data_IF_834686182022
#
_entry.id   IF_834686182022
#
_cell.length_a   1.000
_cell.length_b   1.000
_cell.length_c   1.000
_cell.angle_alpha   90.00
_cell.angle_beta   90.00
_cell.angle_gamma   90.00
#
_symmetry.space_group_name_H-M   'P 1'
#
loop_
_entity.id
_entity.type
_entity.pdbx_description
1 polymer ?
#
# COMPACT_ATOMS: atom_id res chain seq x y z
N UNK A 1 13.37 20.49 -14.74
CA UNK A 1 13.28 21.24 -13.40
C UNK A 1 12.29 20.66 -12.84
N UNK A 2 12.28 19.93 -11.50
CA UNK A 2 11.41 19.44 -11.09
C UNK A 2 9.90 20.51 -10.51
N UNK A 3 9.19 19.84 -10.60
CA UNK A 3 7.40 20.87 -10.24
C UNK A 3 7.33 20.91 -8.28
N UNK A 4 7.11 22.07 -8.13
CA UNK A 4 6.93 22.35 -6.96
C UNK A 4 5.93 21.94 -6.34
N UNK A 5 5.93 21.78 -5.26
CA UNK A 5 4.18 21.11 -4.47
C UNK A 5 3.99 21.73 -2.99
N UNK A 6 3.08 22.19 -2.74
CA UNK A 6 3.10 22.71 -1.61
C UNK A 6 2.12 21.58 -0.69
N UNK A 7 2.16 21.93 0.68
CA UNK A 7 2.08 20.63 1.29
C UNK A 7 0.39 19.85 1.37
N UNK A 8 -0.37 20.74 0.89
CA UNK A 8 -1.61 19.99 0.52
C UNK A 8 -1.36 19.67 -1.05
N UNK A 9 -0.59 19.77 -1.55
CA UNK A 9 -0.71 19.66 -2.81
C UNK A 9 0.01 18.14 -3.10
N UNK A 10 1.43 17.98 -2.32
CA UNK A 10 1.83 16.89 -2.08
C UNK A 10 1.07 15.53 -1.17
N UNK A 11 0.75 15.98 0.17
CA UNK A 11 -0.35 14.98 0.31
C UNK A 11 -1.34 14.39 -0.32
N UNK A 12 -1.91 15.63 -1.73
CA UNK A 12 -3.25 15.30 -3.03
C UNK A 12 -2.37 14.15 -4.19
N UNK A 13 -1.10 14.44 -3.77
CA UNK A 13 -0.22 13.62 -5.08
C UNK A 13 -0.09 12.24 -4.54
N UNK A 14 0.40 11.95 -3.15
CA UNK A 14 0.05 10.59 -2.48
C UNK A 14 -0.89 10.28 -2.32
N UNK A 15 -1.93 10.79 -1.95
CA UNK A 15 -3.36 10.05 -1.79
C UNK A 15 -3.62 9.69 -3.30
N UNK A 16 -3.96 10.14 -4.24
CA UNK A 16 -3.70 9.36 -5.15
C UNK A 16 -3.05 8.19 -6.13
N UNK A 17 -1.75 8.40 -5.75
CA UNK A 17 -0.86 7.40 -5.89
C UNK A 17 -1.52 5.84 -5.19
N UNK A 18 -1.76 6.23 -4.04
CA UNK A 18 -2.47 5.04 -2.72
C UNK A 18 -3.91 4.75 -3.78
N UNK A 19 -4.72 5.85 -3.86
CA UNK A 19 -5.91 5.36 -4.48
C UNK A 19 -5.85 4.58 -5.48
N UNK A 20 -4.61 4.82 -6.81
CA UNK A 20 -4.37 4.12 -8.08
C UNK A 20 -4.23 2.57 -7.70
N UNK A 21 -3.70 2.45 -6.65
CA UNK A 21 -2.77 1.13 -6.31
C UNK A 21 -4.21 0.48 -5.55
N UNK A 22 -4.82 1.10 -4.59
CA UNK A 22 -6.23 0.13 -4.00
C UNK A 22 -7.51 -0.18 -4.66
N UNK A 23 -7.24 0.11 -5.46
CA UNK A 23 -8.91 0.11 -7.04
C UNK A 23 -9.01 -1.70 -6.25
N UNK A 24 -10.80 -1.41 -6.48
CA UNK A 24 -11.10 -3.35 -5.99
C UNK A 24 -10.45 -3.83 -7.59
N UNK A 25 -11.10 -3.58 -8.45
CA UNK A 25 -11.07 -3.81 -9.95
C UNK A 25 -9.26 -4.45 -10.43
N UNK A 26 -8.37 -3.89 -9.88
CA UNK A 26 -6.85 -4.11 -9.94
C UNK A 26 -6.61 -4.76 -9.23
N UNK A 27 -7.10 -4.82 -7.84
CA UNK A 27 -6.44 -5.94 -6.63
C UNK A 27 -7.00 -7.54 -7.00
N UNK A 28 -8.40 -7.10 -7.47
CA UNK A 28 -8.97 -8.50 -7.86
C UNK A 28 -8.57 -9.18 -9.30
N UNK A 29 -8.00 -8.66 -10.47
CA UNK A 29 -7.19 -9.08 -11.66
C UNK A 29 -5.77 -9.43 -11.06
N UNK A 30 -4.99 -8.80 -9.78
CA UNK A 30 -4.29 -9.29 -9.56
C UNK A 30 -4.28 -11.09 -9.03
N UNK A 31 -5.28 -10.66 -7.98
CA UNK A 31 -6.13 -12.13 -7.62
C UNK A 31 -6.21 -13.44 -8.70
N UNK A 32 -6.79 -12.59 -9.73
CA UNK A 32 -7.07 -14.23 -10.50
C UNK A 32 -5.79 -14.23 -11.00
N UNK A 33 -4.63 -13.49 -11.40
CA UNK A 33 -3.34 -13.87 -12.02
C UNK A 33 -2.57 -14.65 -11.17
N UNK A 34 -2.72 -14.42 -9.83
CA UNK A 34 -1.98 -15.41 -8.44
C UNK A 34 -2.38 -16.11 -7.98
N UNK A 35 -3.85 -16.45 -8.17
CA UNK A 35 -4.75 -17.50 -7.70
C UNK A 35 -4.95 -17.56 -6.32
N UNK A 36 -5.37 -16.37 -6.08
CA UNK A 36 -5.96 -15.75 -4.78
C UNK A 36 -6.91 -15.49 -4.48
N UNK A 37 -7.56 -16.33 -3.23
CA UNK A 37 -8.91 -16.39 -2.81
C UNK A 37 -9.77 -15.01 -2.79
N UNK A 38 -10.74 -15.06 -3.73
CA UNK A 38 -11.51 -13.93 -4.26
C UNK A 38 -12.93 -14.38 -4.24
N UNK A 39 -13.58 -15.30 -4.10
CA UNK A 39 -15.00 -15.87 -4.56
C UNK A 39 -15.85 -15.58 -3.75
N UNK A 40 -15.72 -15.49 -2.47
CA UNK A 40 -16.79 -14.98 -1.29
C UNK A 40 -16.30 -13.21 -1.14
N UNK A 41 -17.43 -12.72 -0.71
CA UNK A 41 -17.44 -11.46 0.10
C UNK A 41 -16.23 -11.39 1.42
N UNK A 42 -16.29 -12.38 2.08
CA UNK A 42 -15.30 -12.71 3.08
C UNK A 42 -13.72 -12.43 2.17
N UNK A 43 -13.49 -13.46 1.36
CA UNK A 43 -12.40 -13.25 0.62
C UNK A 43 -11.80 -12.06 -0.02
N UNK A 44 -12.91 -11.81 -0.65
CA UNK A 44 -12.29 -10.37 -1.38
C UNK A 44 -11.95 -9.16 -0.62
N UNK A 45 -13.10 -8.90 0.81
CA UNK A 45 -12.41 -8.22 2.12
C UNK A 45 -11.27 -8.19 2.27
N UNK A 46 -11.06 -9.29 3.04
CA UNK A 46 -9.80 -9.75 3.28
C UNK A 46 -8.33 -9.58 2.69
N UNK A 47 -8.68 -9.80 1.17
CA UNK A 47 -7.49 -9.43 0.03
C UNK A 47 -7.46 -7.87 -0.21
N UNK A 48 -8.51 -7.58 -0.19
CA UNK A 48 -8.24 -5.56 -0.22
C UNK A 48 -8.14 -5.07 0.78
N UNK A 49 -8.06 -5.29 1.95
CA UNK A 49 -7.73 -4.89 3.22
C UNK A 49 -6.16 -5.02 3.34
N UNK A 50 -5.63 -6.10 2.71
CA UNK A 50 -4.44 -6.59 2.91
C UNK A 50 -3.61 -6.07 1.97
N UNK A 51 -4.18 -6.09 0.78
CA UNK A 51 -3.20 -4.72 -0.50
C UNK A 51 -3.71 -3.44 -0.22
N UNK A 52 -4.73 -2.96 0.52
CA UNK A 52 -4.48 -1.69 0.13
C UNK A 52 -3.59 -0.94 1.77
N UNK A 53 -3.36 -2.26 2.35
CA UNK A 53 -2.23 -2.04 3.51
C UNK A 53 -1.05 -1.79 3.08
N UNK A 54 -0.78 -2.57 2.10
CA UNK A 54 0.54 -2.52 1.99
C UNK A 54 1.12 -1.79 0.72
N UNK A 55 -0.05 -1.19 -0.10
CA UNK A 55 -0.32 0.36 -0.94
C UNK A 55 -0.17 1.79 -0.26
N UNK A 56 -0.79 1.73 0.88
CA UNK A 56 -0.39 2.89 1.99
C UNK A 56 0.75 2.47 2.55
N UNK A 57 1.39 1.68 3.05
CA UNK A 57 2.85 1.87 3.38
C UNK A 57 3.69 2.28 2.61
N UNK A 58 3.64 1.91 1.09
CA UNK A 58 3.90 1.95 0.23
C UNK A 58 4.25 3.28 -0.14
N UNK A 59 3.37 3.84 -0.41
CA UNK A 59 2.86 5.40 -0.54
C UNK A 59 4.05 5.94 1.07
N UNK A 60 3.64 5.80 1.99
CA UNK A 60 4.66 6.21 3.40
C UNK A 60 5.78 6.24 3.58
N UNK A 61 6.10 4.78 2.66
CA UNK A 61 7.48 4.93 3.12
C UNK A 61 8.48 5.48 1.47
N UNK A 62 7.75 5.80 0.43
CA UNK A 62 8.69 7.05 -0.52
C UNK A 62 8.39 8.03 0.15
N UNK A 63 7.44 8.42 0.61
CA UNK A 63 7.24 9.88 1.14
C UNK A 63 8.63 10.05 2.15
N UNK A 64 8.56 9.11 3.30
CA UNK A 64 9.64 9.14 4.36
C UNK A 64 11.65 9.47 3.47
N UNK A 65 11.40 8.76 1.83
CA UNK A 65 12.45 8.61 1.73
C UNK A 65 12.82 9.83 0.45
N UNK A 66 11.33 10.71 0.29
CA UNK A 66 11.86 11.98 -0.77
C UNK A 66 11.44 13.36 -0.48
N UNK A 67 10.13 13.00 0.98
CA UNK A 67 9.71 14.19 1.00
C UNK A 67 9.98 14.68 2.56
N UNK A 68 10.12 15.74 3.31
CA UNK A 68 9.86 16.34 4.26
C UNK A 68 8.60 15.55 5.18
N UNK A 69 9.13 15.70 6.68
CA UNK A 69 8.54 14.85 6.90
C UNK A 69 7.03 15.49 8.00
N UNK A 70 7.06 16.40 7.66
CA UNK A 70 5.27 17.30 7.60
C UNK A 70 4.30 16.76 6.58
N UNK A 71 4.69 16.09 5.72
CA UNK A 71 3.86 15.36 4.81
C UNK A 71 3.36 14.31 4.75
N UNK A 72 4.76 13.51 5.60
CA UNK A 72 4.35 11.67 6.13
C UNK A 72 3.51 12.05 7.10
N UNK A 73 3.44 13.08 7.65
CA UNK A 73 2.63 13.23 9.07
C UNK A 73 1.07 13.69 8.40
N UNK A 74 1.33 14.71 7.43
CA UNK A 74 -0.29 15.22 7.44
C UNK A 74 -0.92 13.77 6.44
N UNK A 75 -0.17 12.61 5.28
CA UNK A 75 -0.52 11.67 4.88
C UNK A 75 -1.16 10.61 5.57
N UNK A 76 -0.36 10.50 6.52
CA UNK A 76 -1.27 9.55 7.46
C UNK A 76 -2.00 10.23 8.45
N UNK A 77 -2.33 11.52 8.59
CA UNK A 77 -3.43 11.97 9.29
C UNK A 77 -4.70 11.63 8.70
N UNK A 78 -5.07 11.92 6.86
CA UNK A 78 -5.59 11.45 6.03
C UNK A 78 -6.46 10.12 5.59
N UNK A 79 -5.56 9.33 6.57
CA UNK A 79 -5.69 7.85 6.30
C UNK A 79 -6.94 8.03 5.99
N UNK A 80 -8.24 8.06 7.79
CA UNK A 80 -9.69 7.25 8.05
C UNK A 80 -10.33 8.27 6.90
N UNK A 81 -10.03 9.30 6.28
CA UNK A 81 -10.61 9.91 5.04
C UNK A 81 -10.43 9.21 3.98
N UNK A 82 -9.19 8.98 3.45
CA UNK A 82 -9.06 7.83 2.70
C UNK A 82 -9.71 6.21 2.45
N UNK A 83 -9.54 6.07 3.52
CA UNK A 83 -9.93 4.17 3.87
C UNK A 83 -11.97 5.23 3.79
N UNK A 84 -12.49 5.54 4.07
CA UNK A 84 -13.87 6.31 4.09
C UNK A 84 -14.45 6.37 2.60
N UNK A 85 -13.45 7.10 2.09
CA UNK A 85 -13.55 7.33 0.17
C UNK A 85 -13.73 5.72 -0.43
N UNK A 86 -12.97 4.85 0.14
CA UNK A 86 -13.12 3.33 -0.35
C UNK A 86 -14.49 2.74 0.21
N UNK A 87 -15.16 3.17 1.18
CA UNK A 87 -16.42 2.53 1.48
C UNK A 87 -16.21 1.91 2.80
N UNK A 88 -15.16 2.22 3.41
CA UNK A 88 -14.45 1.55 4.91
C UNK A 88 -15.41 1.88 5.59
N UNK A 89 -15.52 1.41 7.12
CA UNK A 89 -16.25 2.00 8.14
C UNK A 89 -15.10 2.32 9.24
N UNK A 90 -15.75 3.01 10.13
CA UNK A 90 -14.70 3.64 11.14
C UNK A 90 -14.03 2.40 12.17
N UNK A 91 -14.66 1.29 12.13
CA UNK A 91 -14.11 -0.02 12.83
C UNK A 91 -13.00 -0.49 11.82
N UNK A 92 -13.46 -0.82 10.97
CA UNK A 92 -12.89 -0.99 9.84
C UNK A 92 -11.00 -0.24 9.68
N UNK A 93 -11.57 0.68 9.63
CA UNK A 93 -10.40 1.66 9.45
C UNK A 93 -9.30 2.10 10.45
N UNK A 94 -9.87 1.66 11.55
CA UNK A 94 -9.01 0.91 12.73
C UNK A 94 -8.16 0.12 13.49
N UNK A 95 -9.21 -0.91 12.52
CA UNK A 95 -8.35 -2.72 12.16
C UNK A 95 -7.21 -2.17 11.36
N UNK A 96 -7.45 -1.58 9.94
CA UNK A 96 -6.69 -1.04 8.67
C UNK A 96 -5.19 -0.47 9.86
N UNK A 97 -5.37 0.25 10.59
CA UNK A 97 -4.32 1.16 11.05
C UNK A 97 -3.73 0.38 12.24
N UNK A 98 -3.97 -0.09 12.89
CA UNK A 98 -3.85 -0.92 13.82
C UNK A 98 -2.90 -2.05 13.42
N UNK A 99 -3.41 -2.73 12.86
CA UNK A 99 -3.28 -4.30 12.16
C UNK A 99 -2.29 -4.59 10.79
N UNK A 100 -3.40 -4.56 9.71
CA UNK A 100 -2.43 -4.67 8.63
C UNK A 100 -2.02 -3.77 8.02
N UNK A 101 -1.92 -2.15 8.30
CA UNK A 101 -0.88 -1.44 7.89
C UNK A 101 0.74 -1.33 8.50
N UNK A 102 0.14 -1.89 9.53
CA UNK A 102 1.47 -2.00 10.70
C UNK A 102 2.14 -2.59 10.55
N UNK A 103 1.68 -4.28 9.98
CA UNK A 103 2.25 -5.44 9.41
C UNK A 103 3.22 -4.98 8.44
N UNK A 104 2.88 -4.24 7.11
CA UNK A 104 3.46 -3.72 6.08
C UNK A 104 4.73 -2.47 6.33
N UNK A 105 4.36 -1.42 7.17
CA UNK A 105 5.15 -0.42 7.21
C UNK A 105 6.27 -1.07 7.87
N UNK A 106 6.28 -1.77 9.16
CA UNK A 106 7.06 -2.36 9.65
C UNK A 106 8.73 -2.98 9.03
N UNK A 107 8.22 -3.71 7.63
CA UNK A 107 9.42 -4.35 7.24
C UNK A 107 10.20 -3.06 5.91
N UNK A 108 9.35 -1.89 5.88
CA UNK A 108 9.58 -1.32 4.76
C UNK A 108 10.41 0.24 5.74
N UNK A 109 10.27 0.35 7.18
CA UNK A 109 10.62 1.02 7.82
C UNK A 109 12.16 0.56 8.24
N UNK A 110 12.29 -0.80 8.54
CA UNK A 110 13.62 -1.41 8.48
C UNK A 110 14.17 -1.75 7.47
N UNK A 111 14.01 -0.60 5.90
CA UNK A 111 14.29 -1.16 4.74
C UNK A 111 14.65 -2.96 4.25
N UNK A 112 13.67 -3.15 4.28
CA UNK A 112 13.19 -4.87 4.47
C UNK A 112 12.53 -5.07 3.73
N UNK A 113 11.85 -4.38 2.51
CA UNK A 113 10.77 -4.56 1.26
C UNK A 113 10.34 -5.85 1.07
N UNK A 114 11.37 -6.35 0.98
CA UNK A 114 11.46 -8.10 0.26
C UNK A 114 10.64 -9.03 1.25
N UNK A 115 10.64 -8.50 2.66
CA UNK A 115 9.71 -9.25 3.55
C UNK A 115 8.11 -8.94 3.18
N UNK A 116 7.85 -8.12 2.69
CA UNK A 116 6.43 -7.94 2.55
C UNK A 116 5.55 -8.80 1.86
N UNK A 117 6.33 -9.62 0.60
CA UNK A 117 5.45 -10.90 0.29
C UNK A 117 5.19 -12.08 1.01
N UNK A 118 6.18 -12.39 2.32
CA UNK A 118 5.60 -13.10 3.11
C UNK A 118 4.63 -12.99 4.06
N UNK A 119 4.86 -11.44 4.55
CA UNK A 119 3.63 -10.50 5.38
C UNK A 119 2.59 -11.07 4.30
N UNK A 120 1.97 -11.20 3.70
CA UNK A 120 0.96 -10.73 2.42
C UNK A 120 0.48 -12.36 2.86
N UNK A 121 1.19 -13.56 2.54
CA UNK A 121 0.78 -14.73 2.23
C UNK A 121 0.17 -15.15 3.77
N UNK A 122 1.24 -14.73 5.00
CA UNK A 122 0.83 -15.34 6.14
C UNK A 122 -0.39 -14.48 6.25
N UNK A 123 -0.62 -13.35 6.32
CA UNK A 123 -1.46 -12.65 6.76
C UNK A 123 -3.01 -13.25 6.21
N UNK A 124 -2.85 -13.53 4.69
CA UNK A 124 -4.33 -13.81 3.99
C UNK A 124 -4.06 -15.35 3.72
N UNK A 125 -3.55 -15.98 4.03
CA UNK A 125 -3.76 -17.25 3.72
C UNK A 125 -3.45 -18.13 5.06
N UNK A 126 -2.09 -17.62 6.07
CA UNK A 126 -1.62 -18.28 7.14
C UNK A 126 -0.58 -19.05 6.63
N UNK A 127 0.04 -19.00 5.30
CA UNK A 127 0.67 -19.95 4.98
C UNK A 127 2.30 -19.07 4.92
N UNK A 128 3.43 -20.06 4.97
CA UNK A 128 4.66 -19.36 5.07
C UNK A 128 4.66 -19.24 3.29
N UNK A 129 5.85 -18.39 2.92
CA UNK A 129 6.12 -18.18 1.23
C UNK A 129 6.06 -19.44 0.73
N UNK A 130 7.20 -20.79 1.12
CA UNK A 130 7.39 -21.46 0.62
C UNK A 130 6.36 -22.77 0.55
N UNK A 131 5.20 -22.60 1.18
CA UNK A 131 4.09 -23.04 1.38
C UNK A 131 2.97 -22.47 -0.10
N UNK A 132 3.16 -21.65 -0.66
CA UNK A 132 2.62 -21.37 -1.62
C UNK A 132 3.48 -21.62 -3.28
N UNK A 133 2.32 -21.91 -4.24
CA UNK A 133 3.21 -22.20 -5.20
C UNK A 133 3.88 -21.30 -6.05
N UNK A 134 5.18 -21.64 -6.47
CA UNK A 134 6.36 -20.62 -6.52
C UNK A 134 5.57 -19.99 -7.83
N UNK A 135 5.08 -20.42 -8.68
CA UNK A 135 4.51 -18.73 -9.90
C UNK A 135 3.44 -17.81 -9.17
N UNK A 136 2.81 -18.38 -8.44
CA UNK A 136 1.86 -17.46 -7.32
C UNK A 136 2.87 -16.65 -6.90
N UNK A 137 3.15 -17.09 -5.66
CA UNK A 137 4.66 -16.32 -4.84
C UNK A 137 5.04 -15.39 -5.87
N UNK A 138 5.68 -15.97 -7.28
CA UNK A 138 6.74 -14.81 -8.21
C UNK A 138 5.61 -14.00 -8.46
N UNK A 139 4.44 -13.66 -8.73
CA UNK A 139 3.37 -12.88 -9.49
C UNK A 139 3.19 -11.45 -8.27
N UNK A 140 2.90 -11.94 -7.11
CA UNK A 140 2.65 -10.82 -6.24
C UNK A 140 4.18 -10.43 -5.88
N UNK A 141 4.95 -11.14 -5.52
CA UNK A 141 6.50 -10.55 -5.51
C UNK A 141 6.86 -9.46 -6.51
N UNK A 142 6.62 -9.47 -7.72
CA UNK A 142 6.94 -8.66 -8.72
C UNK A 142 6.18 -7.62 -9.06
N UNK A 143 4.70 -7.67 -8.31
CA UNK A 143 3.60 -7.01 -8.52
C UNK A 143 4.08 -5.91 -7.48
N UNK A 144 4.24 -6.11 -6.28
CA UNK A 144 4.55 -5.46 -5.14
C UNK A 144 6.24 -4.55 -5.29
N UNK A 145 6.97 -5.32 -5.73
CA UNK A 145 8.21 -4.31 -5.99
C UNK A 145 7.86 -3.00 -7.58
N UNK A 146 7.32 -3.86 -8.27
CA UNK A 146 6.83 -2.57 -9.36
C UNK A 146 5.69 -1.78 -8.61
N UNK A 147 5.10 -1.97 -7.51
CA UNK A 147 4.06 -0.86 -6.90
C UNK A 147 5.35 0.02 -5.81
N UNK A 148 6.30 -0.60 -5.31
CA UNK A 148 7.32 0.22 -4.72
C UNK A 148 7.87 0.96 -5.60
N UNK A 149 8.40 0.23 -6.72
CA UNK A 149 9.34 1.33 -7.61
C UNK A 149 8.43 2.92 -8.51
N UNK A 150 6.88 1.96 -8.75
CA UNK A 150 6.31 3.27 -9.52
C UNK A 150 5.92 4.68 -8.18
N UNK A 151 5.85 4.01 -7.27
CA UNK A 151 5.16 5.00 -6.08
C UNK A 151 6.72 5.99 -6.02
N UNK A 152 7.70 5.17 -5.82
CA UNK A 152 8.58 6.16 -5.54
C UNK A 152 9.52 7.08 -6.63
N UNK A 153 9.41 5.94 -7.78
CA UNK A 153 9.96 7.32 -9.26
C UNK A 153 8.78 8.39 -8.95
N UNK A 154 7.43 8.41 -9.12
CA UNK A 154 6.81 9.39 -9.02
C UNK A 154 7.11 10.31 -8.18
N UNK A 155 6.92 10.18 -6.61
CA UNK A 155 7.44 10.92 -5.79
C UNK A 155 8.73 11.68 -5.54
N UNK A 156 9.37 11.33 -6.28
CA UNK A 156 11.17 11.55 -6.37
C UNK A 156 11.02 12.12 -7.46
N UNK A 157 9.69 12.90 -8.40
CA UNK A 157 9.97 14.02 -9.46
C UNK A 157 9.68 15.34 -8.96
N UNK A 158 9.01 15.34 -7.56
CA UNK A 158 8.73 16.47 -7.27
C UNK A 158 9.61 17.52 -6.46
N UNK A 159 9.58 18.70 -6.32
CA UNK A 159 10.37 19.21 -5.23
C UNK A 159 9.34 19.95 -4.06
N UNK A 160 9.47 19.42 -2.98
CA UNK A 160 8.97 19.72 -1.73
C UNK A 160 9.16 20.62 -1.07
N UNK A 161 8.73 21.96 -1.80
CA UNK A 161 8.39 23.49 -1.46
C UNK A 161 7.43 23.83 -0.41
N UNK A 162 7.68 23.69 0.65
CA UNK A 162 6.61 23.43 2.03
C UNK A 162 6.34 24.88 2.32
N UNK A 163 6.14 25.81 1.52
CA UNK A 163 6.01 27.43 1.86
C UNK A 163 4.50 27.87 2.16
#
# INVERSE_FOLDING_TARGET
MKRKLSLAEAVEAARILFEMNAGEQGVLALAGRASLPHDTEEERTRLLTEWRAFAHASVMYALMACAPNVVVVEYLRATQGMLRGLGCSADEGEEFVDGAFSAYADPLVRLQAQECPAVFFRRLLGWEVSEVPAQNAAVVSGVMAMVLSAVMDKLEQYDYALE
#
